data_IF_217975076816
#
_entry.id   IF_217975076816
#
_cell.length_a   1.000
_cell.length_b   1.000
_cell.length_c   1.000
_cell.angle_alpha   90.00
_cell.angle_beta   90.00
_cell.angle_gamma   90.00
#
_symmetry.space_group_name_H-M   'P 1'
#
loop_
_entity.id
_entity.type
_entity.pdbx_description
1 polymer ?
#
# COMPACT_ATOMS: atom_id res chain seq x y z
N UNK A 1 47.66 -45.03 1.67
CA UNK A 1 46.95 -46.20 2.66
C UNK A 1 46.15 -44.77 3.58
N UNK A 2 44.33 -44.75 2.60
CA UNK A 2 43.38 -45.97 2.34
C UNK A 2 42.67 -46.15 3.84
N UNK A 3 41.64 -46.05 4.10
CA UNK A 3 40.27 -46.74 3.60
C UNK A 3 39.81 -45.31 3.72
N UNK A 4 38.55 -45.13 2.62
CA UNK A 4 37.08 -44.10 2.98
C UNK A 4 36.19 -44.75 3.95
N UNK A 5 35.58 -43.97 4.28
CA UNK A 5 34.08 -44.14 5.12
C UNK A 5 33.19 -44.18 3.55
N UNK A 6 32.41 -45.24 3.71
CA UNK A 6 31.68 -45.91 3.10
C UNK A 6 30.01 -45.03 3.05
N UNK A 7 29.36 -44.94 1.84
CA UNK A 7 28.27 -45.30 2.00
C UNK A 7 27.89 -46.08 2.84
N UNK A 8 26.73 -45.39 4.00
CA UNK A 8 25.94 -46.69 4.82
C UNK A 8 24.63 -46.02 4.20
N UNK A 9 24.20 -46.86 3.89
CA UNK A 9 22.56 -46.99 2.88
C UNK A 9 21.54 -46.48 4.13
N UNK A 10 20.64 -45.17 3.84
CA UNK A 10 19.47 -44.72 3.81
C UNK A 10 18.51 -45.61 3.83
N UNK A 11 18.15 -47.29 4.00
CA UNK A 11 16.74 -47.77 3.98
C UNK A 11 16.10 -47.14 3.94
N UNK A 12 15.67 -46.97 2.89
CA UNK A 12 14.04 -46.53 2.46
C UNK A 12 13.22 -47.96 2.89
N UNK A 13 12.41 -47.68 4.42
CA UNK A 13 11.45 -48.71 4.30
C UNK A 13 10.43 -48.14 3.38
N UNK A 14 9.96 -49.37 2.90
CA UNK A 14 8.73 -48.97 1.47
C UNK A 14 7.34 -49.09 2.76
N UNK A 15 7.03 -47.95 2.63
CA UNK A 15 5.78 -47.70 3.30
C UNK A 15 4.51 -48.54 2.58
N UNK A 16 4.05 -49.72 3.10
CA UNK A 16 3.12 -50.27 2.59
C UNK A 16 1.91 -49.90 2.24
N UNK A 17 1.64 -49.86 0.60
CA UNK A 17 0.46 -49.39 0.24
C UNK A 17 -0.96 -50.41 0.24
N UNK A 18 -1.54 -49.95 1.78
CA UNK A 18 -2.53 -50.99 1.68
C UNK A 18 -3.69 -51.05 0.59
N UNK A 19 -4.25 -51.56 -0.52
CA UNK A 19 -5.15 -51.60 -0.92
C UNK A 19 -6.34 -51.36 -0.25
N UNK A 20 -7.13 -50.03 -0.03
CA UNK A 20 -8.56 -50.03 0.19
C UNK A 20 -9.39 -49.91 -0.98
N UNK A 21 -9.40 -51.43 -1.68
CA UNK A 21 -10.50 -51.91 -2.20
C UNK A 21 -11.72 -51.71 -1.56
N UNK A 22 -12.77 -50.91 -1.64
CA UNK A 22 -14.06 -50.98 -1.13
C UNK A 22 -14.75 -50.01 -1.72
N UNK A 23 -15.65 -50.40 -2.24
CA UNK A 23 -17.18 -49.76 -2.78
C UNK A 23 -18.07 -49.19 -1.72
N UNK A 24 -17.42 -48.87 -1.12
CA UNK A 24 -18.57 -47.64 -0.10
C UNK A 24 -19.44 -46.89 -0.84
N UNK A 25 -20.53 -47.19 -0.93
CA UNK A 25 -21.91 -46.98 -1.43
C UNK A 25 -21.95 -45.08 -0.50
N UNK A 26 -21.64 -44.06 -1.17
CA UNK A 26 -22.01 -43.20 -0.63
C UNK A 26 -23.42 -43.01 -0.24
N UNK A 27 -23.80 -43.09 0.47
CA UNK A 27 -24.98 -43.01 1.93
C UNK A 27 -25.59 -41.50 1.57
N UNK A 28 -26.28 -40.65 0.88
CA UNK A 28 -26.40 -39.59 1.21
C UNK A 28 -26.82 -39.04 2.53
N UNK A 29 -25.80 -38.52 3.48
CA UNK A 29 -26.13 -38.03 4.63
C UNK A 29 -27.40 -37.23 4.46
N UNK A 30 -28.01 -37.54 5.33
CA UNK A 30 -29.94 -37.48 5.61
C UNK A 30 -29.38 -35.95 6.94
N UNK A 31 -29.29 -34.76 6.22
CA UNK A 31 -29.28 -33.67 6.47
C UNK A 31 -30.34 -33.53 7.52
N UNK A 32 -31.30 -33.76 6.79
CA UNK A 32 -33.08 -33.33 8.23
C UNK A 32 -32.70 -34.55 9.83
N UNK A 33 -31.48 -35.29 10.21
CA UNK A 33 -31.03 -36.09 11.15
C UNK A 33 -29.96 -35.31 12.30
N UNK A 34 -29.37 -34.12 11.69
CA UNK A 34 -28.95 -33.41 12.61
C UNK A 34 -29.32 -32.25 13.41
N UNK A 35 -30.57 -31.92 12.86
CA UNK A 35 -31.28 -31.11 13.75
C UNK A 35 -31.69 -31.45 15.36
N UNK A 36 -31.56 -32.67 15.54
CA UNK A 36 -32.35 -33.10 16.88
C UNK A 36 -31.47 -32.67 17.85
N UNK A 37 -30.16 -33.18 17.47
CA UNK A 37 -29.28 -33.68 18.78
C UNK A 37 -28.48 -31.77 19.40
N UNK A 38 -29.08 -31.08 19.60
CA UNK A 38 -28.52 -29.50 19.66
C UNK A 38 -29.68 -29.68 21.00
N UNK A 39 -29.01 -30.48 22.11
CA UNK A 39 -29.65 -29.51 23.77
C UNK A 39 -29.87 -28.01 24.05
N UNK A 40 -30.90 -27.59 23.98
CA UNK A 40 -30.73 -25.86 23.83
C UNK A 40 -30.55 -25.42 25.45
N UNK A 41 -29.03 -24.92 24.75
CA UNK A 41 -28.43 -24.35 25.97
C UNK A 41 -28.94 -23.34 27.32
N UNK A 42 -30.03 -24.16 28.48
CA UNK A 42 -30.31 -23.97 29.29
C UNK A 42 -29.73 -22.07 29.49
N UNK A 43 -29.87 -20.96 29.36
CA UNK A 43 -29.43 -19.61 29.86
C UNK A 43 -29.40 -20.03 31.29
N UNK A 44 -28.40 -20.01 32.31
CA UNK A 44 -28.50 -18.85 33.75
C UNK A 44 -29.80 -18.42 34.13
N UNK A 45 -30.10 -18.51 34.98
CA UNK A 45 -31.03 -17.11 35.71
C UNK A 45 -30.46 -15.39 36.10
N UNK A 46 -29.07 -16.06 36.25
CA UNK A 46 -27.70 -14.76 36.30
C UNK A 46 -27.71 -14.28 35.04
N UNK A 47 -28.43 -14.90 33.88
CA UNK A 47 -28.25 -14.06 32.54
C UNK A 47 -29.78 -13.12 32.02
N UNK A 48 -30.33 -13.90 32.99
CA UNK A 48 -31.88 -12.90 32.38
C UNK A 48 -31.81 -11.75 33.23
N UNK A 49 -31.59 -11.20 34.50
CA UNK A 49 -31.79 -10.52 35.41
C UNK A 49 -30.59 -9.10 34.30
N UNK A 50 -29.54 -9.53 33.93
CA UNK A 50 -28.48 -8.68 33.51
C UNK A 50 -29.24 -8.00 32.30
N UNK A 51 -30.36 -8.88 31.40
CA UNK A 51 -30.84 -8.27 30.17
C UNK A 51 -31.86 -7.53 30.85
N UNK A 52 -32.69 -7.42 31.59
CA UNK A 52 -33.63 -6.73 31.86
C UNK A 52 -32.98 -5.27 32.91
N UNK A 53 -32.23 -5.12 33.09
CA UNK A 53 -31.03 -4.07 33.64
C UNK A 53 -31.10 -3.33 32.37
N UNK A 54 -30.41 -3.85 31.38
CA UNK A 54 -29.90 -3.34 29.78
C UNK A 54 -31.47 -2.58 29.56
N UNK A 55 -32.48 -3.40 29.79
CA UNK A 55 -34.02 -2.89 29.15
C UNK A 55 -34.04 -1.47 30.02
N UNK A 56 -34.04 -0.88 31.16
CA UNK A 56 -33.88 -0.21 31.60
C UNK A 56 -33.07 1.09 31.64
N UNK A 57 -32.05 0.69 30.77
CA UNK A 57 -31.17 1.94 30.38
C UNK A 57 -31.61 2.75 29.30
N UNK A 58 -32.87 2.06 28.33
CA UNK A 58 -33.31 2.51 27.79
C UNK A 58 -34.58 4.16 27.51
N UNK A 59 -33.81 4.66 28.20
CA UNK A 59 -34.52 6.05 28.46
C UNK A 59 -34.73 7.07 27.28
N UNK A 60 -35.82 7.23 26.97
CA UNK A 60 -36.33 8.68 26.57
C UNK A 60 -35.51 9.06 24.63
N UNK A 61 -36.02 8.07 23.66
CA UNK A 61 -35.89 8.94 22.48
C UNK A 61 -36.65 8.36 22.16
N UNK A 62 -37.82 9.80 21.71
CA UNK A 62 -38.81 9.82 21.39
C UNK A 62 -38.93 9.73 19.72
N UNK A 63 -39.67 9.57 18.98
CA UNK A 63 -39.44 9.05 17.34
C UNK A 63 -39.03 10.57 17.00
N UNK A 64 -38.63 11.26 16.20
CA UNK A 64 -38.40 12.09 15.26
C UNK A 64 -39.33 12.24 14.31
N UNK A 65 -40.58 13.14 14.64
CA UNK A 65 -41.93 12.98 13.69
C UNK A 65 -41.68 13.68 12.82
N UNK A 66 -42.31 13.56 11.23
CA UNK A 66 -41.84 13.78 10.10
C UNK A 66 -42.29 15.62 9.65
N UNK A 67 -41.59 16.22 8.63
CA UNK A 67 -41.29 17.85 8.35
C UNK A 67 -40.75 17.96 7.52
N UNK A 68 -41.77 16.99 6.04
CA UNK A 68 -41.89 17.85 5.17
C UNK A 68 -42.75 18.95 5.28
N UNK A 69 -42.15 19.83 4.51
CA UNK A 69 -42.54 21.48 4.25
C UNK A 69 -41.68 22.29 3.41
N UNK A 70 -42.37 22.21 1.96
CA UNK A 70 -41.72 23.00 0.74
C UNK A 70 -41.86 24.33 0.87
N UNK A 71 -41.25 25.28 -0.12
CA UNK A 71 -41.49 26.40 -0.39
C UNK A 71 -41.05 27.31 0.26
N UNK A 72 -40.12 28.88 -0.29
CA UNK A 72 -40.67 29.03 -2.12
C UNK A 72 -39.24 30.06 -2.00
N UNK A 73 -39.01 30.24 -3.32
CA UNK A 73 -38.33 31.44 -4.19
C UNK A 73 -37.93 32.66 -3.17
N UNK A 74 -37.38 33.85 -3.31
CA UNK A 74 -36.70 34.42 -4.37
C UNK A 74 -35.35 34.80 -4.82
N UNK A 75 -35.72 35.48 -6.34
CA UNK A 75 -34.57 35.82 -7.22
C UNK A 75 -33.86 37.10 -6.79
N UNK A 76 -33.05 37.60 -7.67
CA UNK A 76 -32.39 38.86 -8.09
C UNK A 76 -31.52 39.68 -6.83
N UNK A 77 -30.23 40.02 -7.27
CA UNK A 77 -30.04 40.66 -8.97
C UNK A 77 -28.58 40.86 -8.91
N UNK A 78 -27.65 40.48 -10.27
CA UNK A 78 -26.36 41.11 -10.46
C UNK A 78 -26.83 42.36 -10.61
N UNK A 79 -25.76 43.64 -11.00
CA UNK A 79 -25.44 44.46 -11.77
C UNK A 79 -24.05 44.30 -12.08
N UNK A 80 -23.21 44.46 -13.59
CA UNK A 80 -22.05 44.78 -13.75
C UNK A 80 -22.00 46.50 -13.88
N UNK A 81 -20.83 46.99 -14.36
CA UNK A 81 -21.00 48.64 -15.24
C UNK A 81 -20.39 49.38 -13.97
N UNK A 82 -19.38 50.34 -13.98
CA UNK A 82 -18.98 50.77 -15.18
C UNK A 82 -17.69 51.65 -14.86
N UNK A 83 -16.58 51.94 -15.34
CA UNK A 83 -15.49 53.07 -15.70
C UNK A 83 -15.16 53.68 -14.76
N UNK A 84 -13.86 53.52 -14.76
CA UNK A 84 -12.41 55.12 -14.51
C UNK A 84 -12.72 56.44 -14.93
N UNK A 85 -12.24 57.70 -14.65
CA UNK A 85 -10.94 57.83 -14.58
C UNK A 85 -10.11 58.52 -13.00
N UNK A 86 -9.26 58.84 -12.89
CA UNK A 86 -8.01 59.46 -13.46
C UNK A 86 -6.53 59.55 -12.51
N UNK A 87 -5.95 60.39 -13.68
CA UNK A 87 -4.68 61.45 -12.64
C UNK A 87 -3.24 59.78 -12.28
N UNK A 88 -2.45 59.69 -12.65
CA UNK A 88 -1.42 60.63 -13.95
C UNK A 88 -0.34 60.82 -13.04
N UNK A 89 1.00 60.57 -13.34
CA UNK A 89 2.23 61.17 -13.53
C UNK A 89 3.52 60.49 -13.97
N UNK A 90 3.67 60.49 -15.16
CA UNK A 90 5.08 60.78 -15.95
C UNK A 90 5.96 60.33 -16.36
N UNK A 91 6.49 59.13 -16.97
CA UNK A 91 7.32 58.98 -17.16
C UNK A 91 9.11 60.06 -17.64
N UNK A 92 10.50 59.95 -17.66
CA UNK A 92 10.74 59.07 -19.25
C UNK A 92 11.62 58.22 -18.87
N UNK A 93 11.90 57.09 -19.84
CA UNK A 93 13.26 57.62 -20.84
C UNK A 93 14.24 57.52 -20.59
N UNK A 94 15.73 57.20 -21.18
CA UNK A 94 16.06 55.88 -22.24
C UNK A 94 17.22 55.49 -21.68
N UNK A 95 17.49 54.51 -22.64
CA UNK A 95 19.03 53.74 -23.79
C UNK A 95 20.44 53.58 -22.08
N UNK A 96 21.31 53.07 -21.73
CA UNK A 96 22.22 52.55 -23.16
C UNK A 96 22.60 51.18 -23.61
N UNK A 97 23.03 51.01 -24.66
CA UNK A 97 23.47 49.46 -24.18
C UNK A 97 24.97 49.78 -24.35
N UNK A 98 25.99 48.63 -23.68
CA UNK A 98 27.43 49.09 -23.71
C UNK A 98 28.03 47.14 -24.13
N UNK A 99 29.22 47.18 -25.09
CA UNK A 99 29.80 46.04 -25.52
C UNK A 99 31.37 46.21 -25.56
N UNK A 100 31.88 45.32 -24.28
CA UNK A 100 32.69 45.35 -24.86
C UNK A 100 33.69 44.47 -23.27
N UNK A 101 34.77 42.90 -23.60
CA UNK A 101 35.00 42.18 -24.20
C UNK A 101 36.50 42.25 -23.58
N UNK A 102 37.33 41.44 -24.09
CA UNK A 102 38.53 41.02 -23.18
C UNK A 102 38.53 39.89 -21.54
N UNK A 103 39.28 39.08 -21.30
CA UNK A 103 39.86 38.03 -22.41
C UNK A 103 41.01 37.15 -21.14
N UNK A 104 40.87 35.81 -21.50
CA UNK A 104 41.66 34.75 -21.00
C UNK A 104 42.00 34.83 -19.41
N UNK A 105 41.50 33.91 -19.38
CA UNK A 105 42.66 32.70 -18.84
C UNK A 105 43.28 32.82 -17.23
N UNK A 106 43.26 32.25 -16.61
CA UNK A 106 44.35 30.93 -15.65
C UNK A 106 43.25 30.20 -15.18
N UNK A 107 44.10 28.85 -14.54
CA UNK A 107 43.31 27.67 -14.08
C UNK A 107 43.38 27.51 -12.56
N UNK A 108 42.96 26.30 -11.92
CA UNK A 108 42.73 25.95 -10.55
C UNK A 108 42.62 26.78 -9.69
N UNK A 109 40.94 26.48 -9.01
CA UNK A 109 40.67 25.43 -8.67
C UNK A 109 39.57 24.79 -8.54
N UNK A 110 39.40 23.53 -9.59
CA UNK A 110 37.98 23.09 -9.18
C UNK A 110 37.77 22.21 -7.70
N UNK A 111 37.13 23.32 -6.95
CA UNK A 111 36.93 22.58 -5.46
C UNK A 111 35.57 22.28 -6.20
N UNK A 112 35.41 21.20 -6.25
CA UNK A 112 34.99 19.86 -6.30
C UNK A 112 33.39 19.81 -5.59
N UNK A 113 32.89 21.32 -5.76
CA UNK A 113 31.35 21.56 -4.56
C UNK A 113 29.99 20.47 -4.52
N UNK A 114 30.72 19.77 -3.98
CA UNK A 114 29.80 18.62 -3.28
C UNK A 114 28.52 19.34 -2.65
N UNK A 115 27.78 19.26 -3.87
CA UNK A 115 26.52 19.84 -4.14
C UNK A 115 25.48 19.38 -2.74
N UNK A 116 24.96 19.92 -1.61
CA UNK A 116 24.21 19.16 -0.45
C UNK A 116 23.90 17.85 -1.01
N UNK A 117 24.11 16.85 -0.76
CA UNK A 117 23.86 15.42 -0.71
C UNK A 117 22.62 15.34 0.22
N UNK A 118 21.50 15.89 -1.00
CA UNK A 118 20.17 15.99 -0.85
C UNK A 118 19.57 14.65 -0.69
N UNK A 119 19.69 13.87 0.71
CA UNK A 119 18.80 12.81 0.88
C UNK A 119 18.33 12.51 0.78
N UNK A 120 18.15 11.39 -0.79
CA UNK A 120 16.91 10.98 -1.81
C UNK A 120 16.81 9.75 -1.15
N UNK A 121 15.42 9.91 -0.70
CA UNK A 121 14.49 8.46 -0.58
C UNK A 121 14.73 7.56 -1.80
N UNK A 122 14.68 6.55 -2.01
CA UNK A 122 14.52 5.55 -2.75
C UNK A 122 13.24 4.56 -2.08
N UNK A 123 12.46 4.08 -2.97
CA UNK A 123 12.15 3.13 -2.84
C UNK A 123 11.48 2.49 -4.29
N UNK A 124 11.57 1.05 -4.31
CA UNK A 124 11.66 0.06 -5.35
C UNK A 124 10.08 -0.82 -5.01
N UNK A 125 9.48 -0.35 -6.20
CA UNK A 125 7.97 -0.69 -6.49
C UNK A 125 7.37 -1.57 -7.85
N UNK A 126 6.42 -2.76 -7.40
CA UNK A 126 6.00 -3.15 -8.89
C UNK A 126 4.58 -2.21 -8.92
N UNK A 127 4.57 -1.91 -10.02
CA UNK A 127 3.00 -0.90 -10.00
C UNK A 127 2.13 -1.41 -10.31
N UNK A 128 0.91 -1.66 -10.08
CA UNK A 128 -0.34 -1.75 -10.33
C UNK A 128 -0.79 -1.56 -11.82
N UNK A 129 -1.65 -2.14 -11.80
CA UNK A 129 -2.36 -2.25 -13.49
C UNK A 129 -3.30 -0.71 -12.85
N UNK A 130 -3.47 -0.08 -14.12
CA UNK A 130 -4.61 1.25 -13.86
C UNK A 130 -5.46 1.43 -13.27
N UNK A 131 -6.51 0.20 -13.38
CA UNK A 131 -7.77 -0.31 -12.92
C UNK A 131 -7.34 -0.05 -11.17
N UNK A 132 -6.69 -0.83 -11.34
CA UNK A 132 -5.92 -1.42 -9.52
C UNK A 132 -5.49 0.06 -8.58
N UNK A 133 -4.71 1.03 -9.38
CA UNK A 133 -4.52 2.27 -9.06
C UNK A 133 -5.42 2.93 -8.99
N UNK A 134 -6.26 3.44 -9.64
CA UNK A 134 -7.36 3.98 -9.35
C UNK A 134 -8.60 3.81 -8.58
N UNK A 135 -8.35 2.54 -8.09
CA UNK A 135 -9.36 2.10 -6.96
C UNK A 135 -8.73 2.65 -5.81
N UNK A 136 -7.15 2.17 -5.74
CA UNK A 136 -6.56 2.48 -4.33
C UNK A 136 -6.80 3.99 -4.23
N UNK A 137 -6.72 4.82 -4.99
CA UNK A 137 -6.69 6.47 -5.18
C UNK A 137 -8.12 6.95 -4.45
N UNK A 138 -9.43 6.00 -5.03
CA UNK A 138 -10.20 6.09 -4.60
C UNK A 138 -10.81 6.00 -3.18
N UNK A 139 -10.14 4.91 -2.50
CA UNK A 139 -10.22 4.01 -1.64
C UNK A 139 -9.47 4.75 -0.48
N UNK A 140 -8.32 5.63 -0.42
CA UNK A 140 -7.32 6.90 -0.29
C UNK A 140 -8.33 8.24 0.00
N UNK A 141 -8.75 8.39 -1.04
CA UNK A 141 -9.62 9.67 -0.91
C UNK A 141 -11.26 9.07 0.04
N UNK A 142 -11.82 8.17 0.12
CA UNK A 142 -12.77 7.78 0.93
C UNK A 142 -11.99 7.94 2.33
N UNK A 143 -10.81 7.16 2.69
CA UNK A 143 -10.44 7.51 4.17
C UNK A 143 -9.85 8.67 4.80
N UNK A 144 -9.90 9.81 3.28
CA UNK A 144 -8.81 10.81 4.08
C UNK A 144 -7.95 10.76 3.88
N UNK A 145 -6.94 9.78 3.86
CA UNK A 145 -5.45 9.77 3.32
C UNK A 145 -5.48 10.28 2.42
N UNK A 146 -4.25 11.60 2.66
CA UNK A 146 -3.28 12.04 1.97
C UNK A 146 -2.20 12.36 1.82
N UNK A 147 -1.61 12.05 2.97
CA UNK A 147 -0.14 11.85 3.12
C UNK A 147 0.91 10.31 2.94
N UNK A 148 0.38 9.80 1.64
CA UNK A 148 1.05 8.51 1.44
C UNK A 148 1.79 8.46 -0.21
N UNK A 149 3.25 7.13 -0.38
CA UNK A 149 3.42 7.41 -1.63
C UNK A 149 2.70 7.06 -2.54
N UNK A 150 3.05 6.90 -4.14
CA UNK A 150 2.28 6.08 -5.00
C UNK A 150 2.00 4.59 -4.64
N UNK A 151 0.12 4.43 -5.29
CA UNK A 151 0.23 2.85 -5.20
C UNK A 151 1.10 2.01 -5.84
N UNK A 152 1.48 0.28 -5.22
CA UNK A 152 2.20 -0.19 -5.97
C UNK A 152 2.29 -1.38 -4.37
N UNK A 153 3.41 -2.55 -4.82
CA UNK A 153 3.89 -3.40 -3.75
C UNK A 153 5.16 -3.06 -3.49
N UNK A 154 5.57 -2.63 -2.89
CA UNK A 154 6.93 -2.29 -2.25
C UNK A 154 7.31 -3.64 -2.27
N UNK A 155 8.74 -3.89 -2.52
CA UNK A 155 9.56 -4.38 -2.67
C UNK A 155 10.77 -4.68 -1.24
N UNK A 156 11.27 -4.14 -1.13
CA UNK A 156 12.05 -3.46 0.12
C UNK A 156 11.68 -2.49 0.77
N UNK A 157 12.30 -2.21 1.77
CA UNK A 157 11.77 -0.80 3.00
C UNK A 157 12.17 -0.06 2.27
N UNK A 158 11.99 1.31 1.87
CA UNK A 158 12.62 2.66 1.64
C UNK A 158 14.37 2.67 2.31
N UNK A 159 14.91 3.34 1.57
CA UNK A 159 16.22 3.31 1.62
C UNK A 159 16.99 4.92 0.97
N UNK A 160 18.23 5.24 1.20
CA UNK A 160 18.89 5.94 1.13
C UNK A 160 19.79 5.06 -0.17
N UNK A 161 20.75 5.38 -1.11
CA UNK A 161 21.53 4.95 -1.63
C UNK A 161 22.41 5.80 -2.37
N UNK A 162 23.80 6.18 -2.09
CA UNK A 162 24.89 6.73 -3.06
C UNK A 162 25.07 6.41 -4.26
N UNK A 163 25.26 5.27 -4.88
CA UNK A 163 25.77 4.54 -6.34
C UNK A 163 24.23 4.16 -6.80
N UNK A 164 23.37 5.13 -7.32
CA UNK A 164 22.45 4.81 -8.00
C UNK A 164 22.72 4.15 -9.21
N UNK A 165 24.00 4.35 -9.89
CA UNK A 165 24.20 3.35 -10.94
C UNK A 165 24.00 1.52 -10.74
N UNK A 166 24.81 1.72 -9.64
CA UNK A 166 24.92 0.20 -9.28
C UNK A 166 23.36 -0.50 -8.73
N UNK A 167 22.45 0.57 -7.95
CA UNK A 167 21.43 -0.26 -7.52
C UNK A 167 20.49 -0.29 -8.70
N UNK A 168 20.57 0.43 -9.83
CA UNK A 168 19.52 0.03 -11.03
C UNK A 168 20.35 -0.83 -12.14
N UNK A 169 21.65 -1.19 -11.78
CA UNK A 169 22.38 -2.65 -12.25
C UNK A 169 21.60 -3.84 -11.93
N UNK A 170 21.32 -3.63 -10.47
CA UNK A 170 21.40 -4.74 -9.62
C UNK A 170 19.43 -5.13 -9.87
N UNK A 171 18.72 -4.28 -9.81
CA UNK A 171 17.37 -4.17 -10.16
C UNK A 171 16.91 -4.87 -11.25
N UNK A 172 17.98 -4.49 -12.23
CA UNK A 172 18.10 -4.96 -13.71
C UNK A 172 17.95 -6.50 -14.12
N UNK A 173 19.82 -6.95 -12.93
CA UNK A 173 19.06 -8.17 -12.94
C UNK A 173 17.93 -9.00 -12.30
N UNK A 174 17.50 -8.42 -11.17
CA UNK A 174 16.98 -9.26 -10.25
C UNK A 174 15.63 -9.29 -11.24
N UNK A 175 14.78 -7.99 -11.85
CA UNK A 175 13.85 -8.19 -12.67
C UNK A 175 13.87 -9.64 -13.64
N UNK A 176 14.72 -9.49 -14.49
CA UNK A 176 14.88 -10.85 -15.18
C UNK A 176 15.00 -12.22 -14.68
N UNK A 177 15.25 -12.42 -13.58
CA UNK A 177 15.39 -13.44 -12.56
C UNK A 177 13.84 -13.63 -12.34
N UNK A 178 13.04 -12.47 -11.75
CA UNK A 178 11.64 -12.94 -10.76
C UNK A 178 10.35 -12.01 -11.39
N UNK A 179 10.76 -11.64 -12.90
CA UNK A 179 9.38 -10.95 -13.17
C UNK A 179 9.34 -11.73 -14.42
N UNK A 180 7.94 -12.20 -14.83
CA UNK A 180 6.65 -11.76 -14.34
C UNK A 180 6.20 -12.33 -13.18
N UNK A 181 5.93 -11.74 -12.38
CA UNK A 181 5.26 -12.55 -11.16
C UNK A 181 3.74 -12.26 -11.40
N UNK A 182 3.07 -13.45 -11.16
CA UNK A 182 1.45 -13.79 -11.54
C UNK A 182 0.77 -13.77 -9.97
N UNK A 183 0.39 -12.44 -9.45
CA UNK A 183 -0.32 -11.71 -8.28
C UNK A 183 -1.79 -12.14 -8.73
N UNK A 184 -2.37 -11.96 -7.41
CA UNK A 184 -3.88 -12.14 -7.07
C UNK A 184 -4.43 -11.46 -5.53
N UNK A 185 -4.66 -10.66 -6.00
CA UNK A 185 -5.65 -9.48 -4.43
C UNK A 185 -6.83 -11.18 -4.14
N UNK A 186 -6.49 -11.37 -2.66
CA UNK A 186 -6.86 -12.18 -2.36
C UNK A 186 -7.43 -12.03 -0.86
N UNK A 187 -7.65 -11.26 -0.30
CA UNK A 187 -8.46 -10.37 0.53
C UNK A 187 -8.11 -9.10 1.05
N UNK A 188 -8.68 -8.71 2.09
CA UNK A 188 -8.49 -7.30 3.33
C UNK A 188 -8.14 -7.45 4.86
N UNK A 189 -6.94 -7.17 4.49
CA UNK A 189 -6.18 -6.70 5.77
C UNK A 189 -6.19 -5.46 6.68
N UNK A 190 -6.61 -5.66 7.72
CA UNK A 190 -7.04 -4.94 8.47
C UNK A 190 -5.68 -5.08 10.07
N UNK A 191 -5.25 -4.39 10.34
CA UNK A 191 -4.05 -3.95 11.00
C UNK A 191 -4.16 -2.88 12.20
N UNK A 192 -3.32 -2.80 13.37
CA UNK A 192 -3.38 -2.00 14.42
C UNK A 192 -2.24 -2.27 14.85
N UNK A 193 -1.31 -1.16 14.82
CA UNK A 193 -0.56 -0.18 15.21
C UNK A 193 -0.18 0.18 16.38
N UNK A 194 0.77 -0.08 17.32
CA UNK A 194 0.64 0.45 18.29
C UNK A 194 -0.83 0.72 19.24
N UNK A 195 -0.79 1.84 19.62
CA UNK A 195 -2.24 2.00 20.31
C UNK A 195 -3.63 2.60 19.94
N UNK A 196 -2.62 3.52 18.48
CA UNK A 196 -3.84 4.02 18.10
C UNK A 196 -3.83 4.38 16.37
N UNK A 197 -2.65 3.86 15.73
CA UNK A 197 -2.37 3.73 14.77
C UNK A 197 -2.97 2.35 13.96
N UNK A 198 -3.67 2.92 12.81
CA UNK A 198 -4.44 1.42 12.06
C UNK A 198 -3.74 1.37 10.51
N UNK A 199 -3.31 0.27 9.83
CA UNK A 199 -2.93 0.33 8.52
C UNK A 199 -4.30 -0.54 7.57
N UNK A 200 -4.23 -0.01 6.49
CA UNK A 200 -5.31 -1.17 5.64
C UNK A 200 -4.76 -1.44 4.51
N UNK A 201 -5.42 -2.53 4.19
CA UNK A 201 -4.30 -3.18 2.83
C UNK A 201 -4.61 -4.65 2.16
N UNK A 202 -4.31 -4.86 1.11
CA UNK A 202 -5.36 -5.72 0.41
C UNK A 202 -3.96 -7.16 0.82
N UNK A 203 -3.99 -8.15 0.94
CA UNK A 203 -3.41 -9.34 0.97
C UNK A 203 -3.34 -9.55 -0.59
N UNK A 204 -2.05 -10.24 -1.06
CA UNK A 204 -1.23 -10.98 -2.20
C UNK A 204 -1.51 -12.39 -2.26
N UNK A 205 -1.42 -13.11 -3.26
CA UNK A 205 -0.93 -14.80 -3.61
C UNK A 205 -0.37 -14.53 -4.45
N UNK A 206 0.48 -15.48 -5.48
CA UNK A 206 1.36 -16.35 -3.99
C UNK A 206 2.43 -15.42 -3.17
N UNK A 207 1.85 -15.37 -1.85
CA UNK A 207 2.86 -14.43 -0.62
C UNK A 207 4.20 -15.11 -0.44
N UNK A 208 4.34 -16.31 -0.77
CA UNK A 208 5.54 -17.24 -0.61
C UNK A 208 6.70 -17.02 -1.63
N UNK A 209 6.52 -16.82 -2.83
CA UNK A 209 7.07 -16.25 -4.20
C UNK A 209 7.90 -14.93 -4.11
N UNK A 210 6.61 -13.98 -3.56
CA UNK A 210 6.75 -12.48 -3.63
C UNK A 210 7.67 -12.54 -1.91
N UNK A 211 7.62 -13.32 -0.88
CA UNK A 211 8.31 -13.09 0.00
C UNK A 211 9.81 -13.31 -0.33
N UNK A 212 10.38 -14.99 -1.09
CA UNK A 212 11.35 -15.27 -1.70
C UNK A 212 12.07 -14.13 -2.39
N UNK A 213 11.79 -13.49 -3.53
CA UNK A 213 11.72 -12.78 -4.22
C UNK A 213 12.22 -11.30 -3.44
N UNK A 214 11.21 -10.61 -2.57
CA UNK A 214 12.00 -9.76 -1.58
C UNK A 214 13.09 -10.17 -0.60
N UNK A 215 13.14 -11.63 -0.63
CA UNK A 215 14.36 -11.83 0.38
C UNK A 215 16.09 -11.69 -0.71
N UNK A 216 15.64 -12.27 -1.58
CA UNK A 216 16.54 -12.23 -2.71
C UNK A 216 17.02 -10.65 -3.08
N UNK A 217 16.01 -9.68 -3.48
CA UNK A 217 16.29 -8.17 -3.47
C UNK A 217 17.16 -7.32 -2.59
N UNK A 218 16.41 -7.78 -1.11
CA UNK A 218 17.27 -7.20 0.34
C UNK A 218 18.83 -7.87 0.64
N UNK A 219 18.51 -9.30 -0.07
CA UNK A 219 20.23 -9.93 -0.02
C UNK A 219 21.32 -9.15 -0.95
N UNK A 220 20.98 -8.79 -2.30
CA UNK A 220 21.85 -8.18 -3.10
C UNK A 220 21.73 -6.66 -3.01
N UNK A 221 20.84 -6.10 -2.04
CA UNK A 221 20.98 -4.79 -2.46
C UNK A 221 21.52 -4.22 -1.07
N UNK A 222 21.61 -4.86 -0.08
CA UNK A 222 22.59 -5.01 1.55
C UNK A 222 23.80 -4.43 1.69
N UNK A 223 24.39 -4.36 0.55
CA UNK A 223 25.47 -3.90 0.62
C UNK A 223 25.83 -2.37 -0.49
N UNK A 224 24.72 -2.04 -1.09
CA UNK A 224 24.20 -1.05 -1.89
C UNK A 224 23.44 0.20 -1.38
N UNK A 225 22.79 -0.11 -0.31
CA UNK A 225 21.47 0.77 0.32
C UNK A 225 21.79 0.92 1.81
N UNK A 226 21.48 2.19 2.78
CA UNK A 226 21.67 2.61 3.56
C UNK A 226 20.10 2.60 3.91
N UNK A 227 19.32 1.52 4.90
CA UNK A 227 18.12 1.54 5.07
C UNK A 227 17.70 2.95 6.16
N UNK A 228 16.44 3.77 6.10
CA UNK A 228 15.77 4.44 6.93
C UNK A 228 16.03 4.19 8.23
N UNK A 229 16.21 4.35 9.18
CA UNK A 229 16.34 4.08 11.19
C UNK A 229 14.85 3.70 11.27
N UNK A 230 13.43 4.22 11.16
CA UNK A 230 12.22 3.90 11.21
C UNK A 230 11.56 2.86 10.18
N UNK A 231 12.41 2.26 9.36
CA UNK A 231 11.69 1.16 8.63
C UNK A 231 11.88 0.04 9.19
N UNK A 232 10.11 -0.75 8.92
CA UNK A 232 10.14 -2.41 9.08
C UNK A 232 11.15 -3.01 8.93
N UNK A 233 11.39 -4.10 9.90
CA UNK A 233 12.22 -5.56 9.23
C UNK A 233 11.70 -6.35 8.57
N UNK A 234 10.45 -6.58 9.07
CA UNK A 234 9.44 -7.22 7.97
C UNK A 234 8.71 -6.84 7.22
N UNK A 235 8.90 -7.04 6.13
CA UNK A 235 8.05 -6.11 4.79
C UNK A 235 7.05 -7.04 4.23
N UNK A 236 5.50 -6.25 4.35
CA UNK A 236 4.51 -7.32 4.11
C UNK A 236 4.53 -7.45 2.82
N UNK A 237 3.65 -8.65 2.20
CA UNK A 237 3.64 -8.75 1.09
C UNK A 237 1.87 -8.77 1.11
N UNK A 238 1.53 -6.96 0.70
CA UNK A 238 0.43 -6.75 0.61
C UNK A 238 0.54 -4.94 -0.39
N UNK A 239 -0.84 -5.00 -0.62
CA UNK A 239 -1.04 -3.48 -1.73
C UNK A 239 -1.44 -2.69 -0.37
N UNK A 240 -0.27 -1.53 0.03
CA UNK A 240 -1.18 -0.72 1.50
C UNK A 240 -1.80 0.21 0.64
N UNK A 241 -3.33 0.43 0.76
CA UNK A 241 -4.06 1.18 0.97
C UNK A 241 -3.84 2.65 1.74
N UNK A 242 -3.60 2.30 3.20
CA UNK A 242 -3.57 3.60 3.88
C UNK A 242 -2.44 2.85 5.54
N UNK A 243 -1.41 3.49 5.44
CA UNK A 243 -0.39 3.10 6.77
C UNK A 243 -0.87 4.63 7.51
N UNK A 244 -1.49 4.39 9.21
CA UNK A 244 -1.39 5.63 9.95
C UNK A 244 -2.38 6.15 10.12
N UNK A 245 -3.29 5.38 9.42
CA UNK A 245 -5.21 5.71 9.42
C UNK A 245 -5.58 6.19 10.57
N UNK A 246 -6.38 7.43 10.84
CA UNK A 246 -6.69 7.99 11.91
C UNK A 246 -7.79 6.84 12.53
N UNK A 247 -7.98 6.63 13.86
CA UNK A 247 -9.23 5.73 14.01
C UNK A 247 -10.53 5.62 13.22
N UNK A 248 -11.39 6.92 13.63
CA UNK A 248 -12.89 7.35 13.10
C UNK A 248 -13.08 7.68 11.40
N UNK A 249 -12.30 7.43 10.41
CA UNK A 249 -12.45 7.10 9.26
C UNK A 249 -11.97 5.41 9.21
N UNK A 250 -11.40 4.84 9.60
CA UNK A 250 -11.02 3.60 10.01
C UNK A 250 -11.94 1.92 9.25
N UNK A 251 -13.04 2.34 10.40
CA UNK A 251 -13.53 1.11 10.24
C UNK A 251 -14.47 1.16 9.03
N UNK A 252 -14.95 2.65 8.31
CA UNK A 252 -15.63 3.03 7.26
C UNK A 252 -14.96 2.54 6.38
N UNK A 253 -13.34 2.66 5.93
CA UNK A 253 -12.48 2.12 4.99
C UNK A 253 -12.58 0.55 4.92
N UNK A 254 -12.36 -0.20 6.00
CA UNK A 254 -12.29 -1.49 6.34
C UNK A 254 -13.58 -2.20 5.54
N UNK A 255 -15.06 -1.53 5.54
CA UNK A 255 -15.96 -1.61 5.15
C UNK A 255 -16.30 -1.40 3.68
N UNK A 256 -16.14 -0.65 2.89
CA UNK A 256 -15.57 -0.19 2.02
C UNK A 256 -15.32 -0.95 1.28
N UNK A 257 -13.85 -1.30 1.24
CA UNK A 257 -12.50 -2.09 0.95
C UNK A 257 -13.73 -3.66 1.01
N UNK A 258 -14.25 -4.24 2.18
CA UNK A 258 -14.74 -5.58 2.00
C UNK A 258 -16.00 -5.58 1.31
N UNK A 259 -17.19 -4.71 1.28
CA UNK A 259 -18.24 -4.63 0.36
C UNK A 259 -17.61 -4.09 -1.30
N UNK A 260 -16.61 -3.72 -1.52
CA UNK A 260 -15.70 -3.62 -2.98
C UNK A 260 -15.09 -4.37 -3.37
N UNK A 261 -14.92 -5.71 -3.00
CA UNK A 261 -13.69 -6.57 -2.81
C UNK A 261 -14.36 -7.34 -3.95
N UNK A 262 -13.50 -7.36 -5.22
CA UNK A 262 -13.41 -7.87 -6.11
C UNK A 262 -11.84 -8.90 -5.89
N UNK A 263 -11.55 -9.85 -6.50
CA UNK A 263 -10.62 -11.28 -6.61
C UNK A 263 -9.67 -10.63 -8.29
N UNK A 264 -9.11 -9.84 -8.03
CA UNK A 264 -8.09 -9.80 -9.30
C UNK A 264 -6.73 -10.04 -9.61
N UNK A 265 -6.52 -11.29 -11.08
CA UNK A 265 -5.46 -11.63 -11.02
C UNK A 265 -4.45 -10.73 -11.79
N UNK A 266 -3.72 -10.50 -11.84
CA UNK A 266 -2.81 -9.98 -13.12
C UNK A 266 -1.01 -10.44 -12.97
N UNK A 267 -0.29 -10.06 -13.98
CA UNK A 267 0.91 -10.27 -14.04
C UNK A 267 2.09 -9.03 -13.74
N UNK A 268 2.67 -9.19 -13.25
CA UNK A 268 3.89 -8.18 -12.68
C UNK A 268 4.87 -8.10 -13.66
N UNK A 269 4.81 -7.45 -14.95
CA UNK A 269 5.59 -7.43 -15.78
C UNK A 269 7.19 -6.56 -15.50
N UNK A 270 6.72 -5.70 -14.53
CA UNK A 270 7.68 -4.56 -14.19
C UNK A 270 7.74 -4.33 -13.38
N UNK A 271 9.37 -3.54 -12.22
CA UNK A 271 9.35 -3.35 -11.22
C UNK A 271 10.06 -1.82 -11.77
N UNK A 272 9.85 -1.16 -11.23
CA UNK A 272 9.78 0.48 -10.97
C UNK A 272 10.67 1.04 -9.81
N UNK A 273 12.21 1.30 -9.95
CA UNK A 273 12.65 2.60 -8.78
C UNK A 273 11.73 3.70 -8.85
N UNK A 274 11.62 4.53 -7.77
CA UNK A 274 11.01 5.89 -7.31
C UNK A 274 11.46 6.43 -6.68
N UNK A 275 11.84 7.66 -6.43
CA UNK A 275 12.40 8.91 -6.03
C UNK A 275 11.64 9.85 -5.11
N UNK A 276 11.80 10.16 -3.80
CA UNK A 276 11.18 11.25 -3.28
C UNK A 276 12.69 12.27 -2.53
N UNK A 277 12.85 13.50 -2.88
CA UNK A 277 13.79 14.57 -2.13
C UNK A 277 12.30 15.27 -1.22
N UNK A 278 13.50 16.07 0.24
CA UNK A 278 12.48 16.61 1.15
C UNK A 278 12.40 17.48 0.14
N UNK A 279 10.68 17.69 0.43
CA UNK A 279 9.37 18.66 -0.23
C UNK A 279 9.26 18.89 -1.42
N UNK A 280 9.12 17.73 -2.12
CA UNK A 280 9.31 17.07 -3.39
C UNK A 280 7.96 15.80 -3.52
N UNK A 281 7.42 15.65 -4.73
CA UNK A 281 6.38 14.42 -4.89
C UNK A 281 7.53 13.87 -5.58
N UNK A 282 7.24 11.92 -5.15
CA UNK A 282 7.60 10.77 -5.87
C UNK A 282 7.53 11.12 -7.24
N UNK A 283 9.05 10.70 -7.93
CA UNK A 283 9.16 10.76 -9.20
C UNK A 283 9.87 8.96 -9.77
N UNK A 284 9.30 9.04 -10.69
CA UNK A 284 9.54 7.51 -11.40
C UNK A 284 11.28 7.72 -11.69
N UNK A 285 11.87 7.30 -11.40
CA UNK A 285 13.66 7.29 -11.68
C UNK A 285 14.37 6.00 -13.11
N UNK A 286 13.58 4.76 -12.78
CA UNK A 286 13.86 3.82 -13.92
C UNK A 286 12.57 3.02 -13.29
N UNK A 287 12.27 1.77 -14.68
CA UNK A 287 11.45 1.00 -14.63
C UNK A 287 12.22 -0.23 -15.54
N UNK A 288 12.18 -1.41 -14.87
CA UNK A 288 12.58 -2.29 -15.62
C UNK A 288 12.04 -3.74 -16.32
N UNK A 289 12.12 -4.52 -16.93
CA UNK A 289 11.60 -6.02 -16.95
C UNK A 289 12.56 -6.79 -17.32
#
# INVERSE_FOLDING_TARGET
MSKPLSDDELSYEPLDEEPVGGDEELTPLDLDALDDEIEPVKRDEETEEMLDTIADLGGDLKPADEVESEAETLLEKSPETESTPAAELAAPEMSVKAESAAELSTAETAAEEKSPLVEAVYRVVIPLTPELEKQVRELRKAGKITEMPPPGIDVVAPFQAEDRAAVEAVLKSWARNHLPLQLEITGVKAQVIGAQQYAAAWTLDPAEELKEAQSDLNRVLAALITPLPDSPIEFPVCVTIGDHVAPRPYPALIGQMQRRFDTVVWDAETVSLIRQTPGSTWETVASFR
#
